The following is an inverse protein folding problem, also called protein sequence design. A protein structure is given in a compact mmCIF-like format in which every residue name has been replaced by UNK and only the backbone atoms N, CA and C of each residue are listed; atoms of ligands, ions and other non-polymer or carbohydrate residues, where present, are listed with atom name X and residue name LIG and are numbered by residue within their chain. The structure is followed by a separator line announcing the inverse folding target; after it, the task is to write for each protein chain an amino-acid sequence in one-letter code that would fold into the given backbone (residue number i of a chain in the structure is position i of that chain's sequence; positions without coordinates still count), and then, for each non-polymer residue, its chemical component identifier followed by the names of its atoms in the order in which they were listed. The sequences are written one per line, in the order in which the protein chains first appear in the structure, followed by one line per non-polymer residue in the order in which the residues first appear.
data_IF_819908785946
#
_entry.id   IF_819908785946
#
_cell.length_a   1.000
_cell.length_b   1.000
_cell.length_c   1.000
_cell.angle_alpha   90.00
_cell.angle_beta   90.00
_cell.angle_gamma   90.00
#
_symmetry.space_group_name_H-M   'P 1'
#
loop_
_entity.id
_entity.type
_entity.pdbx_description
1 polymer ?
#
# COMPACT_ATOMS: atom_id res chain seq x y z
N UNK A 1 -33.04 -14.96 89.06
CA UNK A 1 -32.48 -15.32 87.90
C UNK A 1 -33.03 -14.64 86.92
N UNK A 2 -31.62 -14.03 85.90
CA UNK A 2 -32.24 -13.49 85.18
C UNK A 2 -30.87 -13.56 84.10
N UNK A 3 -31.79 -14.03 82.90
CA UNK A 3 -31.37 -14.69 81.90
C UNK A 3 -31.23 -13.87 80.48
N UNK A 4 -29.87 -13.71 80.53
CA UNK A 4 -28.97 -12.80 79.31
C UNK A 4 -29.19 -13.74 78.23
N UNK A 5 -29.92 -13.03 76.98
CA UNK A 5 -30.13 -13.26 75.50
C UNK A 5 -29.23 -12.81 75.01
N UNK A 6 -27.90 -13.50 74.11
CA UNK A 6 -26.76 -13.49 73.70
C UNK A 6 -27.63 -12.99 71.97
N UNK A 7 -28.02 -11.89 71.58
CA UNK A 7 -28.16 -11.68 70.12
C UNK A 7 -26.37 -11.85 69.25
N UNK A 8 -26.67 -12.73 68.73
CA UNK A 8 -25.63 -12.92 67.47
C UNK A 8 -25.69 -12.39 65.94
N UNK A 9 -25.68 -11.17 65.71
CA UNK A 9 -24.95 -10.61 64.71
C UNK A 9 -24.60 -11.19 63.78
N UNK A 10 -25.22 -11.88 62.28
CA UNK A 10 -24.30 -12.89 61.32
C UNK A 10 -24.12 -11.42 60.28
N UNK A 11 -22.71 -10.77 60.39
CA UNK A 11 -22.25 -9.65 59.35
C UNK A 11 -21.60 -10.66 57.94
N UNK A 12 -22.94 -10.65 57.12
CA UNK A 12 -23.10 -11.73 55.59
C UNK A 12 -21.61 -10.31 54.90
N UNK A 13 -20.40 -10.63 55.02
CA UNK A 13 -19.65 -9.80 54.24
C UNK A 13 -20.14 -10.83 52.62
N UNK A 14 -20.80 -9.70 51.69
CA UNK A 14 -21.11 -9.74 50.15
C UNK A 14 -19.78 -9.47 49.48
N UNK A 15 -19.30 -10.65 49.08
CA UNK A 15 -17.76 -10.22 48.65
C UNK A 15 -18.23 -10.33 46.95
N UNK A 16 -18.46 -8.83 46.43
CA UNK A 16 -18.40 -8.66 45.33
C UNK A 16 -17.13 -9.26 44.48
N UNK A 17 -17.50 -10.25 43.91
CA UNK A 17 -16.16 -10.55 42.76
C UNK A 17 -16.70 -9.17 41.65
N UNK A 18 -16.04 -7.99 41.59
CA UNK A 18 -15.76 -7.22 40.31
C UNK A 18 -14.84 -8.15 39.82
N UNK A 19 -15.29 -9.30 38.41
CA UNK A 19 -14.37 -9.76 37.43
C UNK A 19 -14.70 -8.71 36.28
N UNK A 20 -13.46 -7.93 37.10
CA UNK A 20 -12.61 -7.07 35.85
C UNK A 20 -12.38 -8.12 34.61
N UNK A 21 -13.33 -7.61 33.77
CA UNK A 21 -13.32 -7.67 32.62
C UNK A 21 -11.61 -7.14 31.84
N UNK A 22 -10.49 -7.86 32.52
CA UNK A 22 -9.29 -7.26 31.59
C UNK A 22 -9.76 -7.42 29.72
N UNK A 23 -9.86 -5.65 29.46
CA UNK A 23 -9.44 -5.86 28.30
C UNK A 23 -8.07 -6.03 27.95
N UNK A 24 -7.98 -7.56 27.52
CA UNK A 24 -6.72 -7.60 26.39
C UNK A 24 -6.75 -6.40 25.49
N UNK A 25 -5.55 -5.31 25.65
CA UNK A 25 -5.59 -4.72 24.58
C UNK A 25 -4.78 -5.14 23.53
N UNK A 26 -5.44 -4.92 22.65
CA UNK A 26 -5.38 -5.31 20.94
C UNK A 26 -4.14 -4.74 20.60
N UNK A 27 -3.06 -6.03 19.96
CA UNK A 27 -2.16 -5.39 19.34
C UNK A 27 -1.77 -5.54 17.98
N UNK A 28 -1.56 -4.63 17.62
CA UNK A 28 -1.18 -4.62 15.73
C UNK A 28 0.12 -4.64 15.54
N UNK A 29 0.37 -5.42 14.75
CA UNK A 29 2.02 -5.09 14.17
C UNK A 29 1.57 -4.29 13.02
N UNK A 30 2.71 -3.47 12.60
CA UNK A 30 2.29 -2.61 11.14
C UNK A 30 3.85 -2.53 10.58
N UNK A 31 4.07 -3.25 9.62
CA UNK A 31 5.25 -3.61 8.99
C UNK A 31 5.47 -2.82 7.30
N UNK A 32 6.10 -1.84 7.59
CA UNK A 32 6.07 -0.82 6.48
C UNK A 32 7.71 -1.11 5.49
N UNK A 33 7.66 -0.92 4.33
CA UNK A 33 9.02 -1.16 3.89
C UNK A 33 9.70 0.28 3.27
N UNK A 34 9.36 1.50 3.81
CA UNK A 34 10.38 2.55 3.56
C UNK A 34 9.00 3.83 4.02
N UNK A 35 9.69 4.55 3.86
CA UNK A 35 8.89 6.19 4.05
C UNK A 35 9.14 6.75 3.06
N UNK A 36 7.18 6.97 2.86
CA UNK A 36 7.12 7.96 1.54
C UNK A 36 5.48 8.16 1.63
N UNK A 37 5.22 9.20 1.10
CA UNK A 37 3.87 10.21 1.20
C UNK A 37 3.21 9.84 0.82
N UNK A 38 2.84 8.64 -0.26
CA UNK A 38 1.97 7.90 -0.92
C UNK A 38 1.58 6.86 -0.38
N UNK A 39 2.59 6.02 -0.33
CA UNK A 39 2.52 4.69 1.07
C UNK A 39 2.17 5.38 2.11
N UNK A 40 2.26 6.37 3.08
CA UNK A 40 2.00 6.41 3.76
C UNK A 40 0.29 7.04 4.07
N UNK A 41 -0.53 7.48 2.78
CA UNK A 41 -2.04 7.92 2.72
C UNK A 41 -2.40 6.36 3.07
N UNK A 42 -2.01 4.83 2.53
CA UNK A 42 -2.53 3.36 3.01
C UNK A 42 -2.61 3.35 4.24
N UNK A 43 -1.62 3.59 5.35
CA UNK A 43 -1.38 3.62 6.45
C UNK A 43 -2.14 4.31 7.05
N UNK A 44 -2.70 5.95 6.95
CA UNK A 44 -3.83 6.93 7.38
C UNK A 44 -4.82 6.12 6.73
N UNK A 45 -5.08 5.24 5.71
CA UNK A 45 -6.44 5.12 5.73
C UNK A 45 -6.77 3.80 6.24
N UNK A 46 -6.01 2.73 6.41
CA UNK A 46 -6.09 1.31 7.86
C UNK A 46 -6.68 1.91 8.77
N UNK A 47 -5.34 3.10 9.75
CA UNK A 47 -5.75 3.36 11.07
C UNK A 47 -6.88 4.25 11.36
N UNK A 48 -7.76 5.08 10.00
CA UNK A 48 -8.91 5.57 9.93
C UNK A 48 -10.19 4.50 10.13
N UNK A 49 -10.30 3.66 9.35
CA UNK A 49 -10.60 2.50 9.54
C UNK A 49 -11.11 1.94 10.70
N UNK A 50 -9.95 1.33 11.51
CA UNK A 50 -9.85 1.02 12.95
C UNK A 50 -10.85 1.96 13.53
N UNK A 51 -10.37 3.31 13.36
CA UNK A 51 -10.53 4.19 14.58
C UNK A 51 -12.02 4.52 14.80
N UNK A 52 -12.87 4.44 13.19
CA UNK A 52 -13.88 4.90 12.71
C UNK A 52 -14.79 3.20 13.47
N UNK A 53 -13.94 1.86 13.79
CA UNK A 53 -14.62 0.86 14.27
C UNK A 53 -14.40 0.80 15.84
N UNK A 54 -14.09 1.35 16.36
CA UNK A 54 -14.08 1.73 17.88
C UNK A 54 -12.24 1.20 18.76
N UNK A 55 -11.06 1.32 17.06
CA UNK A 55 -10.12 0.60 17.62
C UNK A 55 -8.96 2.04 17.20
N UNK A 56 -8.04 2.42 18.65
CA UNK A 56 -7.82 3.41 18.23
C UNK A 56 -6.44 3.61 19.57
N UNK A 57 -5.53 3.70 19.55
CA UNK A 57 -4.18 3.89 20.01
C UNK A 57 -4.95 5.16 21.31
N UNK A 58 -4.63 6.45 20.64
CA UNK A 58 -5.27 7.52 21.46
C UNK A 58 -6.23 7.25 22.81
N UNK A 59 -7.11 5.98 22.27
CA UNK A 59 -8.48 6.09 23.22
C UNK A 59 -8.12 4.65 23.76
N UNK A 60 -6.41 4.45 23.73
CA UNK A 60 -6.11 3.16 24.90
C UNK A 60 -6.84 1.69 24.50
N UNK A 61 -7.74 1.71 23.33
CA UNK A 61 -8.13 0.38 22.93
C UNK A 61 -6.98 -0.47 21.76
N UNK A 62 -6.34 0.20 21.46
CA UNK A 62 -5.11 -0.47 20.24
C UNK A 62 -3.65 -0.46 20.55
N UNK A 63 -3.04 -1.05 20.81
CA UNK A 63 -1.42 -1.11 20.84
C UNK A 63 -0.81 -1.16 19.92
N UNK A 64 -0.10 -0.28 18.91
CA UNK A 64 0.66 -0.53 17.21
C UNK A 64 1.89 -0.94 17.28
N UNK A 65 2.52 -1.81 17.18
CA UNK A 65 3.64 -2.06 17.02
C UNK A 65 4.54 -1.79 15.24
N UNK A 66 4.88 -0.48 15.39
CA UNK A 66 5.37 0.14 13.87
C UNK A 66 6.83 -0.04 13.77
N UNK A 67 6.75 -0.35 12.54
CA UNK A 67 8.22 -0.92 12.11
C UNK A 67 8.68 -0.64 10.53
N UNK A 68 9.88 -0.08 10.43
CA UNK A 68 9.70 0.59 8.68
C UNK A 68 10.97 0.04 8.75
N UNK A 69 11.51 -0.70 7.66
CA UNK A 69 12.81 -1.06 7.08
C UNK A 69 13.67 -0.20 6.41
N UNK A 70 13.25 1.34 6.07
CA UNK A 70 13.83 1.83 5.32
C UNK A 70 14.44 1.52 3.87
N UNK A 71 13.66 0.69 2.87
CA UNK A 71 14.23 -0.19 2.20
C UNK A 71 15.02 -1.01 1.99
N UNK A 72 15.26 -1.09 3.17
CA UNK A 72 16.41 -2.68 3.46
C UNK A 72 15.93 -3.70 4.04
N UNK A 73 16.10 -4.37 2.85
CA UNK A 73 15.66 -6.10 2.86
C UNK A 73 16.30 -6.30 4.30
N UNK A 74 17.24 -6.81 4.68
CA UNK A 74 17.72 -7.11 6.09
C UNK A 74 16.66 -6.64 7.01
N UNK A 75 16.61 -5.66 7.08
CA UNK A 75 16.23 -4.91 8.34
C UNK A 75 14.46 -5.43 8.16
N UNK A 76 13.83 -5.52 6.84
CA UNK A 76 12.52 -5.79 6.52
C UNK A 76 12.61 -7.18 7.56
N UNK A 77 12.94 -8.18 7.28
CA UNK A 77 13.63 -9.58 7.97
C UNK A 77 13.54 -9.17 9.38
N UNK A 78 14.00 -8.46 9.93
CA UNK A 78 14.52 -8.42 11.40
C UNK A 78 12.93 -7.55 12.00
N UNK A 79 12.78 -6.78 11.09
CA UNK A 79 11.35 -5.99 11.64
C UNK A 79 10.05 -6.50 12.02
N UNK A 80 10.01 -7.65 10.78
CA UNK A 80 8.90 -8.78 10.66
C UNK A 80 9.40 -9.61 11.92
N UNK A 81 10.41 -10.16 12.36
CA UNK A 81 10.66 -11.23 13.31
C UNK A 81 10.43 -10.62 14.60
N UNK A 82 10.84 -9.66 14.88
CA UNK A 82 10.37 -8.46 16.20
C UNK A 82 8.76 -8.71 16.24
N UNK A 83 8.05 -8.22 15.34
CA UNK A 83 6.56 -7.92 15.53
C UNK A 83 6.11 -9.58 15.67
N UNK A 84 6.20 -10.56 15.31
CA UNK A 84 5.99 -11.67 15.07
C UNK A 84 6.20 -11.98 16.99
N UNK A 85 7.51 -11.71 17.84
CA UNK A 85 7.90 -12.03 18.49
C UNK A 85 7.09 -11.34 19.90
N UNK A 86 6.45 -10.63 18.99
CA UNK A 86 5.15 -9.77 20.13
C UNK A 86 3.78 -10.26 20.48
N UNK A 87 3.64 -11.11 19.81
CA UNK A 87 2.48 -11.72 19.74
C UNK A 87 1.09 -11.19 19.58
N UNK A 88 1.20 -10.12 18.18
CA UNK A 88 0.18 -9.36 17.85
C UNK A 88 -0.95 -10.16 17.51
N UNK A 89 -2.49 -9.40 17.80
CA UNK A 89 -3.18 -10.07 17.35
C UNK A 89 -3.30 -10.38 15.97
N UNK A 90 -2.97 -9.34 14.78
CA UNK A 90 -3.10 -9.29 13.49
C UNK A 90 -1.77 -7.88 13.00
N UNK A 91 -1.21 -8.72 11.96
CA UNK A 91 -0.19 -8.08 11.25
C UNK A 91 -0.80 -7.13 9.64
N UNK A 92 -0.60 -6.08 9.96
CA UNK A 92 -1.00 -5.02 8.73
C UNK A 92 0.72 -4.54 7.93
N UNK A 93 0.64 -4.99 6.76
CA UNK A 93 1.63 -4.81 5.78
C UNK A 93 1.39 -4.33 4.52
N UNK A 94 2.77 -3.04 4.15
CA UNK A 94 2.79 -1.78 3.27
C UNK A 94 4.01 -1.83 3.07
N UNK A 95 4.35 -2.04 1.17
CA UNK A 95 3.69 -2.64 0.23
C UNK A 95 3.97 -3.81 0.41
N UNK A 96 4.14 -4.45 -0.85
CA UNK A 96 4.53 -6.13 -1.20
C UNK A 96 5.26 -6.79 -0.58
N UNK A 97 6.32 -6.22 -0.57
CA UNK A 97 7.48 -7.06 -0.35
C UNK A 97 7.59 -7.04 1.81
N UNK A 98 7.04 -6.20 2.43
CA UNK A 98 6.22 -6.79 3.78
C UNK A 98 5.68 -8.05 3.65
N UNK A 99 4.63 -7.94 3.06
CA UNK A 99 3.15 -8.83 2.55
C UNK A 99 4.32 -10.67 2.47
N UNK A 100 4.96 -10.36 1.17
CA UNK A 100 6.01 -11.42 1.31
C UNK A 100 6.54 -11.77 1.96
N UNK A 101 6.95 -11.16 2.61
CA UNK A 101 8.29 -11.41 3.64
C UNK A 101 7.06 -12.22 5.42
N UNK A 102 6.16 -11.53 5.28
CA UNK A 102 4.83 -11.74 6.65
C UNK A 102 4.62 -12.82 6.08
N UNK A 103 4.30 -13.51 5.01
CA UNK A 103 3.44 -14.65 4.67
C UNK A 103 4.59 -15.68 4.56
N UNK A 104 5.95 -15.24 4.71
CA UNK A 104 6.69 -16.41 4.94
C UNK A 104 7.30 -16.91 6.22
N UNK A 105 7.40 -15.83 6.85
CA UNK A 105 7.60 -15.52 8.57
C UNK A 105 6.10 -16.41 9.39
N UNK A 106 4.91 -16.42 9.07
CA UNK A 106 3.85 -16.76 9.93
C UNK A 106 3.15 -16.83 8.52
N UNK A 107 2.24 -18.54 9.61
CA UNK A 107 1.10 -19.17 9.04
C UNK A 107 -0.11 -19.06 9.73
N UNK A 108 0.26 -18.56 10.94
CA UNK A 108 -1.04 -18.51 12.06
C UNK A 108 -1.62 -16.73 12.75
N UNK A 109 -0.71 -16.08 12.37
CA UNK A 109 -1.19 -14.80 12.66
C UNK A 109 -1.72 -13.96 11.52
N UNK A 110 -3.39 -13.21 11.40
CA UNK A 110 -3.53 -13.02 10.19
C UNK A 110 -3.25 -11.57 10.06
N UNK A 111 -2.97 -11.94 8.42
CA UNK A 111 -2.23 -10.64 7.57
C UNK A 111 -3.26 -9.69 6.89
N UNK A 112 -3.11 -8.40 6.87
CA UNK A 112 -3.71 -7.79 6.31
C UNK A 112 -3.18 -6.81 5.25
N UNK A 113 -3.02 -7.29 3.95
CA UNK A 113 -2.20 -6.39 3.10
C UNK A 113 -3.12 -5.31 2.63
N UNK A 114 -2.10 -4.32 2.48
CA UNK A 114 -1.96 -3.22 1.23
C UNK A 114 -1.25 -2.92 0.28
N UNK A 115 -1.52 -2.36 -0.82
CA UNK A 115 -0.79 -1.89 -1.99
C UNK A 115 0.26 -2.79 -2.46
N UNK A 116 -0.38 -4.17 -2.44
CA UNK A 116 0.42 -5.44 -3.27
C UNK A 116 -0.74 -6.11 -4.15
N UNK A 117 -0.24 -6.20 -5.36
CA UNK A 117 -0.54 -7.22 -6.07
C UNK A 117 -1.26 -8.27 -6.04
N UNK A 118 -2.23 -8.62 -6.48
CA UNK A 118 -2.81 -10.03 -6.50
C UNK A 118 -1.59 -11.21 -5.60
N UNK A 119 -2.15 -11.93 -4.86
CA UNK A 119 -1.31 -12.88 -4.34
C UNK A 119 -0.22 -13.75 -5.23
N UNK A 120 -1.25 -13.99 -6.90
CA UNK A 120 -0.35 -15.00 -7.84
C UNK A 120 1.07 -14.34 -8.42
N UNK A 121 0.58 -13.04 -8.28
CA UNK A 121 1.17 -12.00 -9.20
C UNK A 121 2.71 -11.82 -8.20
N UNK A 122 2.08 -11.45 -6.81
CA UNK A 122 3.13 -11.53 -5.67
C UNK A 122 3.90 -12.72 -5.44
N UNK A 123 3.42 -14.10 -6.57
CA UNK A 123 4.49 -15.09 -6.13
C UNK A 123 3.55 -15.82 -4.39
N UNK A 124 2.77 -16.03 -3.93
CA UNK A 124 2.31 -15.81 -2.55
C UNK A 124 1.09 -17.33 -2.65
N UNK A 125 0.47 -17.48 -4.10
CA UNK A 125 -0.20 -19.04 -4.11
C UNK A 125 0.69 -20.27 -4.26
N UNK A 126 -0.13 -21.21 -3.60
CA UNK A 126 0.21 -22.71 -3.48
C UNK A 126 0.68 -22.77 -5.39
N UNK A 127 0.89 -23.81 -5.71
CA UNK A 127 0.43 -25.20 -6.76
C UNK A 127 -1.05 -25.15 -7.61
N UNK A 128 -1.82 -25.24 -6.64
CA UNK A 128 -3.11 -24.94 -6.78
C UNK A 128 -4.30 -23.58 -6.78
N UNK A 129 -3.00 -22.37 -7.00
CA UNK A 129 -3.46 -21.09 -7.24
C UNK A 129 -4.29 -20.64 -5.49
N UNK A 130 -4.17 -21.61 -4.60
CA UNK A 130 -4.83 -20.75 -3.67
C UNK A 130 -3.58 -19.91 -2.70
N UNK A 131 -4.09 -18.63 -2.21
CA UNK A 131 -3.69 -18.25 -0.94
C UNK A 131 -3.85 -18.27 0.39
N UNK A 132 -2.79 -17.95 1.37
CA UNK A 132 -2.41 -18.62 2.29
C UNK A 132 -3.63 -18.02 2.89
N UNK A 133 -4.23 -19.03 3.80
CA UNK A 133 -5.36 -18.95 5.03
C UNK A 133 -5.57 -17.88 5.55
N UNK A 134 -4.11 -17.43 5.83
CA UNK A 134 -4.03 -16.01 7.18
C UNK A 134 -4.04 -14.73 6.69
N UNK A 135 -4.19 -14.58 5.03
CA UNK A 135 -3.66 -13.55 4.27
C UNK A 135 -5.39 -13.14 3.88
N UNK A 136 -4.85 -12.17 4.12
CA UNK A 136 -6.31 -10.63 4.21
C UNK A 136 -6.33 -9.34 3.43
N UNK A 137 -7.09 -8.53 2.85
CA UNK A 137 -6.76 -7.05 2.99
C UNK A 137 -7.01 -7.08 1.16
N UNK A 138 -5.98 -5.84 0.81
CA UNK A 138 -6.54 -5.63 -0.41
C UNK A 138 -5.42 -5.60 -1.41
N UNK A 139 -5.61 -5.88 -2.48
CA UNK A 139 -4.80 -6.08 -3.43
C UNK A 139 -5.23 -4.99 -4.95
N UNK A 140 -4.33 -5.59 -6.12
CA UNK A 140 -4.51 -5.45 -7.64
C UNK A 140 -3.73 -6.01 -8.48
N UNK A 141 -5.04 -6.08 -9.27
CA UNK A 141 -4.42 -6.87 -10.25
C UNK A 141 -3.62 -6.63 -11.40
N UNK A 142 -3.37 -5.38 -11.68
CA UNK A 142 -2.24 -4.59 -12.48
C UNK A 142 -3.06 -4.51 -13.84
N UNK A 143 -4.47 -4.87 -14.27
CA UNK A 143 -4.73 -4.54 -15.58
C UNK A 143 -5.04 -2.71 -15.45
N UNK A 144 -4.86 -2.60 -14.76
CA UNK A 144 -5.28 -0.61 -14.86
C UNK A 144 -3.71 -0.05 -15.74
N UNK A 145 -2.82 -0.71 -15.42
CA UNK A 145 -1.39 -1.06 -16.52
C UNK A 145 -2.10 -0.07 -17.93
N UNK A 146 -2.30 -1.04 -18.42
CA UNK A 146 -3.01 -1.05 -20.11
C UNK A 146 -3.58 0.48 -20.25
N UNK A 147 -5.22 0.64 -18.99
CA UNK A 147 -5.73 1.39 -19.13
C UNK A 147 -5.02 3.14 -19.36
N UNK A 148 -3.57 3.26 -18.46
CA UNK A 148 -2.38 3.91 -18.18
C UNK A 148 -2.07 4.11 -19.29
N UNK A 149 -1.06 3.46 -19.98
CA UNK A 149 -0.87 3.44 -21.32
C UNK A 149 -1.65 3.48 -22.34
N UNK A 150 -2.71 3.65 -22.67
CA UNK A 150 -3.90 4.01 -23.43
C UNK A 150 -4.94 5.67 -23.02
N UNK A 151 -4.50 5.61 -21.61
CA UNK A 151 -4.73 7.21 -21.12
C UNK A 151 -3.54 7.76 -22.20
N UNK A 152 -2.34 7.87 -21.77
CA UNK A 152 -1.08 8.47 -22.16
C UNK A 152 -1.36 8.45 -23.78
N UNK A 153 -1.67 7.36 -24.41
CA UNK A 153 -1.94 7.75 -25.95
C UNK A 153 -3.10 8.53 -26.23
N UNK A 154 -4.17 8.38 -25.41
CA UNK A 154 -5.27 9.97 -25.74
C UNK A 154 -4.71 11.29 -25.15
N UNK A 155 -4.05 11.49 -24.77
CA UNK A 155 -3.46 12.68 -24.07
C UNK A 155 -2.27 13.05 -25.24
N UNK A 156 -1.27 12.22 -25.45
CA UNK A 156 -0.62 12.53 -26.12
C UNK A 156 -0.52 11.64 -27.69
N UNK A 157 -1.50 11.79 -28.82
CA UNK A 157 -1.70 11.12 -29.57
C UNK A 157 -0.65 10.90 -30.38
N UNK A 158 0.57 11.98 -30.36
CA UNK A 158 1.87 11.71 -31.11
C UNK A 158 2.92 11.09 -30.61
N UNK A 159 3.02 10.71 -29.25
CA UNK A 159 4.14 9.82 -28.70
C UNK A 159 4.31 8.69 -29.13
N UNK A 160 5.56 8.62 -29.36
CA UNK A 160 6.37 7.46 -30.07
C UNK A 160 7.32 6.54 -29.45
N UNK A 161 7.72 6.94 -28.35
CA UNK A 161 8.78 6.25 -27.53
C UNK A 161 8.53 6.75 -25.70
N UNK A 162 8.27 5.95 -24.99
CA UNK A 162 8.05 6.18 -23.29
C UNK A 162 9.04 4.99 -22.69
N UNK A 163 9.30 5.85 -22.16
CA UNK A 163 10.30 5.40 -20.64
C UNK A 163 9.64 5.31 -19.70
N UNK A 164 10.78 4.33 -19.45
CA UNK A 164 10.34 3.64 -17.87
C UNK A 164 11.58 2.82 -16.76
N UNK A 165 11.88 3.49 -15.77
CA UNK A 165 12.55 2.44 -14.56
C UNK A 165 11.81 1.63 -14.06
N UNK A 166 12.60 0.82 -13.90
CA UNK A 166 12.23 -0.56 -12.83
C UNK A 166 12.80 -1.39 -11.88
N UNK A 167 12.31 -2.01 -11.01
CA UNK A 167 13.02 -2.20 -10.47
C UNK A 167 12.90 -4.18 -10.47
N UNK A 168 13.92 -4.72 -10.71
CA UNK A 168 13.91 -6.44 -10.98
C UNK A 168 13.32 -7.10 -9.94
N UNK A 169 13.41 -6.82 -8.57
CA UNK A 169 13.31 -7.78 -7.17
C UNK A 169 11.74 -7.23 -7.10
N UNK A 170 11.10 -6.04 -7.12
CA UNK A 170 9.73 -6.40 -7.09
C UNK A 170 8.79 -7.04 -8.06
N UNK A 171 7.91 -7.98 -7.94
CA UNK A 171 7.05 -8.77 -9.41
C UNK A 171 6.27 -7.75 -9.61
N UNK A 172 5.73 -6.68 -8.94
CA UNK A 172 5.02 -6.00 -9.56
C UNK A 172 5.33 -4.93 -10.25
N UNK A 173 6.48 -4.44 -10.42
CA UNK A 173 7.21 -3.54 -11.36
C UNK A 173 7.66 -4.18 -12.63
N UNK A 174 7.96 -5.82 -12.55
CA UNK A 174 8.58 -6.42 -13.52
C UNK A 174 7.00 -6.84 -14.78
N UNK A 175 5.72 -7.33 -13.82
CA UNK A 175 4.77 -7.75 -14.19
C UNK A 175 4.23 -6.28 -15.21
N UNK A 176 3.93 -5.14 -14.27
CA UNK A 176 3.72 -3.89 -14.92
C UNK A 176 4.25 -3.47 -16.18
N UNK A 177 5.68 -3.61 -16.27
CA UNK A 177 6.31 -3.27 -17.33
C UNK A 177 6.29 -4.53 -18.54
N UNK A 178 6.27 -5.59 -18.19
CA UNK A 178 5.36 -6.59 -19.56
C UNK A 178 4.19 -6.39 -19.57
N UNK A 179 3.36 -5.90 -18.80
CA UNK A 179 1.95 -4.98 -19.64
C UNK A 179 2.43 -4.14 -20.34
N UNK A 180 2.67 -2.92 -20.05
CA UNK A 180 3.41 -1.53 -20.37
C UNK A 180 3.76 -1.74 -21.45
N UNK A 181 4.84 -2.82 -22.17
CA UNK A 181 5.71 -3.15 -23.13
C UNK A 181 4.59 -4.21 -24.12
N UNK A 182 3.26 -4.90 -23.78
CA UNK A 182 2.50 -5.08 -24.92
C UNK A 182 1.32 -4.16 -25.41
N UNK A 183 1.24 -3.65 -24.04
CA UNK A 183 0.15 -2.24 -24.80
C UNK A 183 0.88 -1.06 -25.81
N UNK A 184 2.43 -0.67 -25.65
CA UNK A 184 2.65 0.07 -26.66
C UNK A 184 3.04 -0.63 -27.51
N UNK A 185 3.35 -1.99 -28.02
CA UNK A 185 3.45 -2.69 -28.90
C UNK A 185 2.17 -2.41 -29.70
N UNK A 186 1.00 -2.87 -28.78
CA UNK A 186 -0.15 -2.66 -29.85
C UNK A 186 -0.54 -1.27 -30.33
N UNK A 187 0.14 -0.31 -30.10
CA UNK A 187 -0.11 1.16 -30.48
C UNK A 187 0.84 1.99 -30.93
N UNK A 188 1.74 0.87 -31.76
CA UNK A 188 2.84 1.13 -32.25
C UNK A 188 4.18 2.61 -31.40
N UNK A 189 4.24 2.06 -30.13
CA UNK A 189 4.87 3.03 -29.14
C UNK A 189 6.11 2.23 -28.93
N UNK A 190 7.71 2.94 -29.14
CA UNK A 190 8.91 2.22 -28.89
C UNK A 190 8.51 2.46 -26.98
N UNK A 191 8.79 0.81 -25.93
CA UNK A 191 9.24 1.35 -24.95
C UNK A 191 10.41 1.16 -24.70
N UNK A 192 11.27 2.03 -23.86
CA UNK A 192 12.68 2.26 -23.65
C UNK A 192 12.69 1.93 -22.00
N UNK A 193 12.81 0.79 -21.20
CA UNK A 193 13.30 0.80 -20.01
C UNK A 193 14.45 0.79 -19.38
N UNK A 194 15.02 0.82 -18.10
CA UNK A 194 15.95 0.62 -17.59
C UNK A 194 16.06 -0.12 -16.08
N UNK A 195 16.65 -1.10 -15.51
CA UNK A 195 16.26 -1.58 -14.03
C UNK A 195 16.99 -0.61 -13.14
N UNK A 196 16.29 -0.40 -12.45
CA UNK A 196 16.70 0.63 -10.74
C UNK A 196 17.11 -0.18 -10.05
N UNK A 197 18.02 -0.47 -9.24
CA UNK A 197 18.11 -1.46 -7.75
C UNK A 197 17.96 -0.66 -6.93
N UNK A 198 18.17 0.59 -6.03
CA UNK A 198 17.81 1.41 -5.06
C UNK A 198 18.32 2.53 -5.78
N UNK A 199 17.58 3.38 -4.95
CA UNK A 199 17.29 4.86 -4.86
C UNK A 199 18.46 5.84 -5.07
N UNK A 200 19.84 5.47 -5.01
CA UNK A 200 21.47 6.05 -4.85
C UNK A 200 21.63 6.06 -6.50
N UNK A 201 20.86 4.99 -7.10
CA UNK A 201 21.31 4.73 -8.71
C UNK A 201 20.17 5.58 -9.42
N UNK A 202 19.48 6.22 -9.37
CA UNK A 202 18.06 6.99 -9.70
C UNK A 202 18.93 7.98 -10.82
N UNK A 203 19.44 8.83 -10.22
CA UNK A 203 19.92 10.20 -10.98
C UNK A 203 21.04 9.81 -11.92
N UNK A 204 21.62 8.40 -12.18
CA UNK A 204 22.47 8.23 -13.15
C UNK A 204 21.27 7.53 -14.20
N UNK A 205 20.87 6.21 -13.76
CA UNK A 205 19.59 5.86 -14.66
C UNK A 205 18.56 6.46 -15.38
N UNK A 206 18.07 8.09 -14.35
CA UNK A 206 16.85 8.29 -15.27
C UNK A 206 17.85 8.83 -16.39
N UNK A 207 19.02 9.48 -15.92
CA UNK A 207 19.60 10.74 -17.17
C UNK A 207 20.18 9.85 -18.64
N UNK A 208 20.44 8.52 -17.79
CA UNK A 208 20.95 7.51 -19.10
C UNK A 208 19.92 7.04 -19.99
N UNK A 209 18.26 7.46 -19.10
CA UNK A 209 17.07 7.01 -20.15
C UNK A 209 16.40 8.09 -20.64
N UNK A 210 16.82 9.65 -20.16
CA UNK A 210 16.36 10.95 -21.02
C UNK A 210 17.27 10.86 -21.97
N UNK A 211 18.45 10.83 -21.98
CA UNK A 211 19.63 10.59 -23.52
C UNK A 211 18.93 9.80 -24.27
N UNK A 212 17.84 8.79 -24.36
CA UNK A 212 17.32 8.14 -25.49
C UNK A 212 16.24 8.73 -26.51
N UNK A 213 16.01 9.92 -26.08
CA UNK A 213 15.02 10.84 -26.63
C UNK A 213 13.41 10.38 -26.40
N UNK A 214 12.87 9.79 -25.32
CA UNK A 214 11.89 9.36 -25.13
C UNK A 214 10.78 10.91 -25.15
N UNK A 215 9.69 10.67 -25.47
CA UNK A 215 8.69 11.74 -25.48
C UNK A 215 7.64 11.48 -24.31
N UNK A 216 7.39 10.86 -23.24
CA UNK A 216 6.81 10.16 -22.09
C UNK A 216 7.73 9.85 -21.29
N UNK A 217 7.70 9.89 -19.98
CA UNK A 217 7.82 8.41 -19.08
C UNK A 217 6.87 8.11 -17.99
N UNK A 218 6.98 7.04 -17.79
CA UNK A 218 5.84 6.20 -16.90
C UNK A 218 6.47 5.62 -15.44
N UNK A 219 5.91 6.41 -14.63
CA UNK A 219 6.47 6.15 -13.17
C UNK A 219 5.56 4.69 -12.98
N UNK A 220 5.80 3.53 -12.83
CA UNK A 220 5.80 2.55 -12.39
C UNK A 220 5.15 2.30 -10.88
N UNK A 221 4.65 1.59 -10.72
CA UNK A 221 3.81 0.89 -9.38
C UNK A 221 4.94 0.08 -9.03
N UNK A 222 6.40 0.98 -8.64
CA UNK A 222 7.95 0.39 -8.08
C UNK A 222 8.22 1.58 -6.89
N UNK A 223 8.65 0.95 -5.93
CA UNK A 223 9.01 1.56 -4.62
C UNK A 223 10.19 2.02 -4.75
N UNK A 224 11.04 1.33 -5.45
CA UNK A 224 11.99 2.45 -5.47
C UNK A 224 12.25 4.23 -6.48
N UNK A 225 10.65 3.93 -7.37
CA UNK A 225 10.64 4.79 -8.45
C UNK A 225 9.75 5.52 -7.44
N UNK A 226 9.18 5.24 -6.34
CA UNK A 226 8.16 6.01 -5.19
C UNK A 226 9.02 6.72 -4.51
N UNK A 227 10.38 6.25 -3.93
CA UNK A 227 11.21 6.57 -2.72
C UNK A 227 12.15 7.36 -3.16
N UNK A 228 12.10 7.81 -4.87
CA UNK A 228 13.08 8.28 -5.52
C UNK A 228 12.13 9.66 -6.46
N UNK A 229 10.98 9.46 -6.31
CA UNK A 229 10.19 10.02 -7.29
C UNK A 229 10.47 11.95 -7.26
N UNK A 230 11.06 12.61 -6.34
CA UNK A 230 11.64 13.85 -6.55
C UNK A 230 12.76 14.07 -7.79
N UNK A 231 13.81 13.08 -7.66
CA UNK A 231 14.86 13.04 -8.59
C UNK A 231 14.58 12.53 -10.35
N UNK A 232 13.46 11.88 -10.19
CA UNK A 232 12.89 11.71 -11.51
C UNK A 232 12.03 13.21 -11.65
N UNK A 233 10.93 13.76 -11.16
CA UNK A 233 10.19 14.62 -11.43
C UNK A 233 11.10 15.34 -11.79
N UNK A 234 12.48 16.03 -10.97
CA UNK A 234 13.12 17.44 -11.27
C UNK A 234 14.00 16.99 -13.23
N UNK A 235 14.52 15.38 -12.72
CA UNK A 235 15.11 15.57 -14.24
C UNK A 235 14.43 15.59 -15.32
N UNK A 236 13.14 15.27 -15.62
CA UNK A 236 12.37 14.95 -16.36
C UNK A 236 11.73 16.46 -16.54
N UNK A 237 11.57 17.16 -15.87
CA UNK A 237 11.59 18.67 -15.75
C UNK A 237 12.33 19.55 -16.43
N UNK A 238 13.81 19.28 -15.91
CA UNK A 238 14.86 19.73 -16.50
C UNK A 238 14.69 19.67 -18.38
N UNK A 239 14.36 18.45 -18.55
CA UNK A 239 13.93 18.14 -20.27
C UNK A 239 12.94 18.30 -20.84
N UNK A 240 11.53 18.94 -20.60
CA UNK A 240 10.70 19.09 -20.69
C UNK A 240 9.52 17.22 -20.73
N UNK A 241 10.14 16.84 -20.23
CA UNK A 241 9.10 15.09 -20.61
C UNK A 241 8.40 14.83 -19.76
N UNK A 242 6.96 14.90 -20.15
CA UNK A 242 5.54 14.57 -18.92
C UNK A 242 5.96 13.39 -18.14
N UNK A 243 5.53 13.35 -17.07
CA UNK A 243 5.26 12.15 -16.58
C UNK A 243 3.53 11.40 -16.24
N UNK A 244 3.68 10.74 -16.73
CA UNK A 244 2.11 9.92 -16.36
C UNK A 244 2.72 9.02 -15.37
N UNK A 245 1.50 8.13 -14.97
CA UNK A 245 1.62 7.18 -13.35
C UNK A 245 0.07 6.16 -13.32
N UNK A 246 0.50 5.36 -12.49
CA UNK A 246 -0.38 5.02 -11.94
C UNK A 246 -1.29 5.17 -10.78
N UNK A 247 -0.40 5.84 -10.05
CA UNK A 247 -0.72 6.66 -8.33
C UNK A 247 -1.09 8.15 -8.48
N UNK A 248 -2.16 8.45 -7.48
CA UNK A 248 -3.01 9.49 -7.15
C UNK A 248 -1.48 10.31 -6.78
N UNK A 249 -0.48 9.96 -5.59
CA UNK A 249 0.18 10.22 -4.83
C UNK A 249 1.08 10.95 -5.65
N UNK A 250 1.80 10.40 -6.95
CA UNK A 250 2.79 11.35 -7.55
C UNK A 250 2.46 12.20 -8.22
N UNK A 251 1.37 12.53 -8.92
CA UNK A 251 0.54 13.50 -9.72
C UNK A 251 0.81 14.35 -8.61
N UNK A 252 0.12 14.32 -7.03
CA UNK A 252 0.47 15.66 -6.91
C UNK A 252 2.20 16.01 -6.19
N UNK A 253 3.24 14.80 -6.48
CA UNK A 253 4.31 15.31 -6.64
C UNK A 253 5.12 15.87 -7.63
N UNK A 254 4.26 16.14 -8.56
CA UNK A 254 4.59 16.94 -10.52
C UNK A 254 4.62 16.04 -11.46
N UNK A 255 3.52 14.75 -11.14
CA UNK A 255 3.32 13.59 -12.63
C UNK A 255 2.18 14.80 -12.91
N UNK A 256 1.91 14.32 -14.24
CA UNK A 256 1.06 15.18 -15.10
C UNK A 256 -0.14 14.42 -14.97
N UNK A 257 -0.33 13.19 -15.02
CA UNK A 257 -1.56 12.25 -14.64
C UNK A 257 -1.54 11.30 -14.71
N UNK A 258 -2.55 10.30 -13.84
CA UNK A 258 -2.19 9.33 -13.50
C UNK A 258 -4.28 8.51 -13.91
N UNK A 259 -4.08 7.22 -14.47
CA UNK A 259 -5.38 6.41 -13.66
C UNK A 259 -4.50 5.22 -12.96
N UNK A 260 -5.29 5.64 -11.66
CA UNK A 260 -4.60 4.70 -10.69
C UNK A 260 -5.30 4.85 -9.55
N UNK A 261 -5.08 3.89 -8.34
CA UNK A 261 -5.58 3.74 -7.05
C UNK A 261 -5.40 5.22 -6.30
N UNK A 262 -6.68 4.96 -5.04
CA UNK A 262 -6.61 6.38 -4.14
C UNK A 262 -5.50 4.95 -3.16
N UNK A 263 -4.72 5.44 -2.61
CA UNK A 263 -3.84 4.79 -1.78
C UNK A 263 -4.37 5.13 -0.26
N UNK A 264 -4.70 5.88 0.15
CA UNK A 264 -6.08 5.73 1.10
C UNK A 264 -6.87 5.11 1.09
N UNK A 265 -7.85 5.27 -0.22
CA UNK A 265 -9.10 3.95 -0.07
C UNK A 265 -8.46 2.77 -0.08
N UNK A 266 -7.29 2.50 -0.51
CA UNK A 266 -7.10 1.14 -0.14
C UNK A 266 -6.91 0.56 0.88
N UNK A 267 -6.14 1.34 1.89
CA UNK A 267 -5.49 1.39 3.19
C UNK A 267 -6.67 0.75 4.08
N UNK A 268 -8.09 1.92 3.62
CA UNK A 268 -9.24 2.27 4.31
C UNK A 268 -9.90 0.83 4.08
N UNK A 269 -10.43 0.19 2.96
CA UNK A 269 -10.79 -1.34 2.49
C UNK A 269 -9.86 -2.42 3.57
N UNK A 270 -8.61 -2.35 3.25
CA UNK A 270 -7.80 -3.31 4.09
C UNK A 270 -8.43 -2.77 6.12
N UNK A 271 -8.42 -1.70 6.01
CA UNK A 271 -8.26 -1.78 7.60
C UNK A 271 -10.14 -1.82 8.22
N UNK A 272 -11.18 -2.13 6.91
CA UNK A 272 -12.42 -2.21 7.47
C UNK A 272 -12.57 -3.65 7.54
N UNK A 273 -11.38 -4.60 7.37
CA UNK A 273 -11.75 -6.09 7.09
C UNK A 273 -10.94 -6.24 8.41
N UNK A 274 -9.68 -5.67 8.50
CA UNK A 274 -9.07 -6.13 10.13
C UNK A 274 -10.38 -5.47 11.01
N UNK A 275 -10.72 -4.29 11.08
CA UNK A 275 -11.92 -4.12 12.30
C UNK A 275 -13.12 -5.14 12.15
N UNK A 276 -13.35 -5.76 10.86
CA UNK A 276 -14.29 -6.95 11.07
C UNK A 276 -13.59 -7.84 12.22
N UNK A 277 -12.29 -8.50 11.44
CA UNK A 277 -11.79 -9.38 12.05
C UNK A 277 -11.67 -9.02 13.84
N UNK A 278 -11.39 -8.34 13.83
CA UNK A 278 -11.50 -7.29 15.31
C UNK A 278 -12.44 -7.17 16.18
N UNK A 279 -13.75 -7.22 15.82
CA UNK A 279 -14.82 -7.39 16.57
C UNK A 279 -15.40 -8.42 16.46
N UNK A 280 -15.12 -9.87 15.37
CA UNK A 280 -15.84 -10.79 15.61
C UNK A 280 -15.03 -11.81 16.18
N UNK A 281 -13.75 -11.40 15.87
CA UNK A 281 -12.57 -12.57 16.33
C UNK A 281 -13.13 -13.82 15.72
N UNK A 282 -13.64 -14.02 13.54
CA UNK A 282 -13.81 -14.75 13.30
C UNK A 282 -13.26 -14.28 11.99
N UNK A 283 -12.20 -15.02 11.29
CA UNK A 283 -12.08 -14.75 9.59
C UNK A 283 -12.70 -15.36 8.37
N UNK A 284 -14.18 -16.19 9.21
CA UNK A 284 -14.65 -16.40 7.86
C UNK A 284 -15.36 -15.29 7.32
N UNK A 285 -15.37 -15.93 6.35
CA UNK A 285 -16.29 -14.90 4.85
C UNK A 285 -14.81 -13.88 4.54
N UNK A 286 -13.56 -13.46 5.21
CA UNK A 286 -12.95 -12.87 4.75
C UNK A 286 -12.06 -13.38 3.68
N UNK A 287 -11.45 -12.62 2.65
CA UNK A 287 -10.76 -13.01 1.91
C UNK A 287 -9.88 -11.83 1.21
N UNK A 288 -8.48 -11.84 0.88
CA UNK A 288 -7.92 -11.27 0.01
C UNK A 288 -9.47 -10.23 -1.40
N UNK A 289 -9.52 -9.00 -1.06
CA UNK A 289 -10.37 -8.31 -2.35
C UNK A 289 -9.30 -7.76 -3.49
N UNK A 290 -10.07 -7.08 -4.26
CA UNK A 290 -9.53 -5.99 -5.16
C UNK A 290 -9.97 -5.06 -4.69
N UNK A 291 -8.75 -3.54 -4.53
CA UNK A 291 -8.82 -2.35 -4.47
C UNK A 291 -10.34 -1.64 -5.46
N UNK A 292 -11.24 -0.72 -4.85
CA UNK A 292 -12.57 -0.76 -4.87
C UNK A 292 -12.19 0.57 -6.05
N UNK A 293 -11.72 1.73 -6.19
CA UNK A 293 -11.87 3.20 -5.94
C UNK A 293 -10.75 3.37 -6.71
N UNK A 294 -10.95 3.67 -8.00
CA UNK A 294 -9.61 4.13 -9.09
C UNK A 294 -10.63 5.50 -9.83
N UNK A 295 -9.42 6.46 -10.54
CA UNK A 295 -9.88 7.77 -10.99
C UNK A 295 -8.22 7.97 -12.06
N UNK A 296 -9.50 9.04 -13.24
CA UNK A 296 -8.27 9.46 -13.31
C UNK A 296 -8.25 10.74 -13.05
N UNK A 297 -6.82 11.36 -12.69
CA UNK A 297 -6.39 12.57 -11.92
C UNK A 297 -5.23 13.17 -13.04
N UNK A 298 -5.38 14.54 -12.61
CA UNK A 298 -4.19 15.57 -13.45
C UNK A 298 -3.68 16.69 -12.22
N UNK A 299 -2.72 16.82 -12.78
CA UNK A 299 -1.73 18.57 -11.65
C UNK A 299 -2.14 19.48 -13.06
N UNK A 300 -2.62 20.63 -12.10
CA UNK A 300 -3.07 21.67 -13.33
C UNK A 300 -1.57 22.69 -13.90
N UNK A 301 -1.04 22.42 -12.58
CA UNK A 301 0.81 23.54 -13.01
C UNK A 301 1.34 22.44 -14.42
N UNK A 302 1.13 21.27 -14.31
CA UNK A 302 1.86 20.38 -15.18
C UNK A 302 1.01 20.53 -16.32
N UNK A 303 -0.19 20.18 -16.41
CA UNK A 303 -1.11 20.33 -17.69
C UNK A 303 -0.85 21.75 -18.28
N UNK A 304 -0.94 22.80 -17.46
CA UNK A 304 -0.54 23.96 -17.73
C UNK A 304 0.94 24.22 -18.93
N UNK A 305 1.99 24.19 -18.05
CA UNK A 305 3.08 23.39 -18.47
C UNK A 305 3.25 23.01 -19.84
N UNK A 306 2.62 22.02 -20.03
CA UNK A 306 3.06 21.06 -20.96
C UNK A 306 1.83 21.65 -22.50
N UNK A 307 1.03 22.50 -22.01
CA UNK A 307 -0.07 23.21 -23.05
C UNK A 307 -1.33 21.69 -23.21
N UNK A 308 -1.79 21.28 -21.76
CA UNK A 308 -2.68 19.64 -22.33
C UNK A 308 -3.83 20.33 -21.78
N UNK A 309 -5.33 19.90 -22.45
CA UNK A 309 -6.52 20.22 -21.63
C UNK A 309 -7.27 19.02 -20.82
N UNK A 310 -7.55 18.80 -20.04
CA UNK A 310 -7.98 17.77 -19.78
C UNK A 310 -9.21 17.50 -19.55
N UNK A 311 -10.31 17.04 -19.78
CA UNK A 311 -12.01 16.95 -19.83
C UNK A 311 -12.45 16.44 -18.68
N UNK A 312 -13.77 16.57 -18.39
CA UNK A 312 -14.53 16.96 -17.46
C UNK A 312 -14.05 15.19 -16.17
N UNK A 313 -13.56 14.45 -17.09
CA UNK A 313 -13.58 12.48 -16.76
C UNK A 313 -12.29 12.17 -15.63
N UNK A 314 -11.33 14.13 -15.37
CA UNK A 314 -10.11 13.89 -14.55
C UNK A 314 -10.82 14.71 -13.26
N UNK A 315 -10.11 14.00 -12.53
CA UNK A 315 -10.25 15.54 -11.45
C UNK A 315 -8.95 16.18 -11.08
N UNK A 316 -8.71 17.43 -10.98
CA UNK A 316 -7.84 17.84 -10.69
C UNK A 316 -7.18 17.76 -9.04
N UNK A 317 -5.81 17.54 -8.98
CA UNK A 317 -5.32 17.29 -7.72
C UNK A 317 -4.23 18.27 -7.02
N UNK A 318 -4.83 18.65 -5.93
CA UNK A 318 -3.43 20.34 -5.26
C UNK A 318 -2.63 19.31 -4.58
#
# INVERSE_FOLDING_TARGET
MRTLKFCIIFFSCLWSCSTGQKNNLITIGYLDLLEDETLAQARKGFFVALKENGFSDKEGTLKIIYRNAHGDQPTLLQACDYIISQSPDLIATNPTLPTIVAVQKTKTIPLFMMVSPRPDIAGLTDKAGKSPSNLFGVYETLEYIDTSVMLIHSVLPSVKKLGAIYNQAEPQSVMALKKIEATCASLGIEIISQPLNNSSETQLVIEALLNKNIDVFFALPDNVVFASFEVIAKSCGDKNIPIFTSEEGLVKRGALAAFGADMYQWGYQSGMQAAQFLKTKSLDGLKPEIVKVRRKVYNAEQAKLFHLNFDSTFTEVK
#
